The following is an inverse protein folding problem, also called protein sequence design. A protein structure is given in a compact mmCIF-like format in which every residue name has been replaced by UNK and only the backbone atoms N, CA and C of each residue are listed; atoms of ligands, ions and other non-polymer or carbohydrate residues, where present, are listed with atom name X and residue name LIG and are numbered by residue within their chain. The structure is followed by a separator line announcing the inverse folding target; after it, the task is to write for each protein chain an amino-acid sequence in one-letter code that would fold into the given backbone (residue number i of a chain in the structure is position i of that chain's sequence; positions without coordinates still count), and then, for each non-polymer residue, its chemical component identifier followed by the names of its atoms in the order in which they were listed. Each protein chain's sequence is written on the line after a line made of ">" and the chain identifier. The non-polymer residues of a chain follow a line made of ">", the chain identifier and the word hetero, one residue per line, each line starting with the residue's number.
data_IF_937934396615
#
_entry.id   IF_937934396615
#
_cell.length_a   1.000
_cell.length_b   1.000
_cell.length_c   1.000
_cell.angle_alpha   90.00
_cell.angle_beta   90.00
_cell.angle_gamma   90.00
#
_symmetry.space_group_name_H-M   'P 1'
#
loop_
_entity.id
_entity.type
_entity.pdbx_description
1 polymer ?
#
# COMPACT_ATOMS: atom_id res chain seq x y z
N UNK A 1 2.65 21.66 -7.29
CA UNK A 1 3.30 20.55 -7.39
C UNK A 1 3.34 19.35 -6.32
N UNK A 2 3.01 19.67 -5.43
CA UNK A 2 2.53 18.49 -4.37
C UNK A 2 1.05 18.40 -4.29
N UNK A 3 0.15 19.13 -5.53
CA UNK A 3 -1.17 18.77 -5.14
C UNK A 3 -1.98 17.76 -5.72
N UNK A 4 -3.08 16.86 -5.11
CA UNK A 4 -3.97 16.21 -5.64
C UNK A 4 -5.45 16.14 -5.34
N UNK A 5 -5.55 17.87 -5.19
CA UNK A 5 -6.98 18.53 -4.83
C UNK A 5 -7.45 17.93 -6.16
N UNK A 6 -8.55 17.20 -6.51
CA UNK A 6 -9.66 16.92 -7.19
C UNK A 6 -9.22 15.75 -7.84
N UNK A 7 -7.81 15.21 -7.85
CA UNK A 7 -7.93 13.87 -8.33
C UNK A 7 -8.46 12.42 -7.39
N UNK A 8 -9.21 11.93 -8.43
CA UNK A 8 -9.89 11.08 -8.36
C UNK A 8 -8.21 9.49 -7.50
N UNK A 9 -9.09 9.31 -6.32
CA UNK A 9 -7.73 8.20 -5.57
C UNK A 9 -8.63 7.24 -5.38
N UNK A 10 -8.20 5.86 -5.33
CA UNK A 10 -8.77 4.61 -4.73
C UNK A 10 -7.15 4.27 -3.62
N UNK A 11 -7.94 3.89 -2.34
CA UNK A 11 -6.80 2.92 -1.41
C UNK A 11 -7.40 1.97 -0.96
N UNK A 12 -6.36 1.02 -0.85
CA UNK A 12 -7.16 -0.51 -0.51
C UNK A 12 -6.55 -0.47 1.00
N UNK A 13 -7.04 -1.01 1.88
CA UNK A 13 -6.64 -0.85 3.42
C UNK A 13 -7.25 -0.04 4.00
N UNK A 14 -7.82 0.89 3.84
CA UNK A 14 -8.39 2.40 4.26
C UNK A 14 -9.27 2.39 5.39
N UNK A 15 -9.65 1.07 5.96
CA UNK A 15 -10.48 1.46 7.48
C UNK A 15 -9.46 1.59 8.72
N UNK A 16 -7.84 1.45 8.76
CA UNK A 16 -7.15 1.38 9.71
C UNK A 16 -5.91 1.62 9.57
N UNK A 17 -5.31 2.01 10.07
CA UNK A 17 -4.02 1.93 10.15
C UNK A 17 -3.15 3.20 9.52
N UNK A 18 -2.27 2.79 8.17
CA UNK A 18 -1.89 3.52 7.13
C UNK A 18 -2.57 3.93 6.34
N UNK A 19 -3.50 3.22 5.80
CA UNK A 19 -4.76 3.03 5.05
C UNK A 19 -5.81 4.37 5.16
N UNK A 20 -6.01 3.87 6.60
CA UNK A 20 -6.63 5.52 7.05
C UNK A 20 -6.22 6.59 7.44
N UNK A 21 -5.24 6.79 7.74
CA UNK A 21 -4.21 8.26 7.65
C UNK A 21 -4.18 8.42 6.57
N UNK A 22 -4.00 7.18 5.24
CA UNK A 22 -3.54 8.15 3.71
C UNK A 22 -5.22 8.30 3.15
N UNK A 23 -6.15 7.87 3.62
CA UNK A 23 -7.34 8.27 3.38
C UNK A 23 -7.92 9.84 3.62
N UNK A 24 -7.79 9.73 4.97
CA UNK A 24 -7.87 11.27 5.43
C UNK A 24 -6.97 12.47 5.08
N UNK A 25 -5.83 12.01 5.16
CA UNK A 25 -4.68 12.52 4.60
C UNK A 25 -5.06 13.16 2.90
N UNK A 26 -5.62 12.33 1.83
CA UNK A 26 -5.65 12.80 0.50
C UNK A 26 -7.35 13.41 0.46
N UNK A 27 -8.18 13.09 1.10
CA UNK A 27 -9.35 13.71 1.39
C UNK A 27 -9.06 15.22 1.46
N UNK A 28 -7.99 15.10 2.92
CA UNK A 28 -8.15 16.92 3.35
C UNK A 28 -7.22 17.60 2.47
N UNK A 29 -6.26 16.72 1.82
CA UNK A 29 -5.60 17.82 0.14
C UNK A 29 -6.88 17.65 -0.67
N UNK A 30 -8.10 18.02 -0.88
CA UNK A 30 -8.56 17.80 -1.94
C UNK A 30 -8.84 16.69 -2.82
N UNK A 31 -8.10 15.50 -2.50
CA UNK A 31 -8.66 14.06 -3.61
C UNK A 31 -10.51 13.69 -3.22
N UNK A 32 -10.96 13.36 -4.16
CA UNK A 32 -11.72 12.47 -4.29
C UNK A 32 -11.61 11.34 -3.89
N UNK A 33 -11.70 10.66 -2.56
CA UNK A 33 -11.14 9.20 -1.85
C UNK A 33 -12.02 7.98 -1.97
N UNK A 34 -12.03 7.30 -2.56
CA UNK A 34 -12.14 5.56 -2.29
C UNK A 34 -11.84 4.91 -1.79
N UNK A 35 -12.30 4.01 -0.55
CA UNK A 35 -11.40 3.28 -0.01
C UNK A 35 -12.16 1.89 0.25
N UNK A 36 -11.24 0.81 -0.38
CA UNK A 36 -11.49 -0.43 -0.16
C UNK A 36 -11.11 -1.21 0.91
N UNK A 37 -12.29 -1.81 1.80
CA UNK A 37 -11.70 -2.54 3.15
C UNK A 37 -12.74 -3.53 3.07
N UNK A 38 -12.53 -5.05 3.72
CA UNK A 38 -13.34 -5.76 4.33
C UNK A 38 -14.43 -5.20 5.39
N UNK A 39 -13.68 -4.70 6.29
CA UNK A 39 -14.36 -3.70 7.43
C UNK A 39 -14.63 -2.32 7.23
N UNK A 40 -15.70 -1.78 7.84
CA UNK A 40 -15.85 -0.37 7.53
C UNK A 40 -14.69 0.27 8.36
N UNK A 41 -14.72 1.87 8.36
CA UNK A 41 -13.62 2.65 8.77
C UNK A 41 -14.28 2.01 10.25
N UNK A 42 -12.76 2.76 11.31
CA UNK A 42 -12.77 2.67 12.54
C UNK A 42 -13.05 4.31 13.16
N UNK A 43 -13.07 5.36 12.06
CA UNK A 43 -13.34 6.48 12.10
C UNK A 43 -14.08 7.32 10.75
N UNK A 44 -15.09 7.47 10.90
CA UNK A 44 -15.53 8.34 9.78
C UNK A 44 -14.97 9.23 8.91
N UNK A 45 -15.26 9.89 7.82
CA UNK A 45 -14.54 10.85 7.39
C UNK A 45 -15.04 11.03 5.95
N UNK A 46 -14.02 12.22 5.34
CA UNK A 46 -14.47 12.93 4.16
C UNK A 46 -14.13 11.73 3.28
N UNK A 47 -14.53 10.41 2.74
CA UNK A 47 -14.31 9.62 2.13
C UNK A 47 -14.96 8.76 1.87
N UNK A 48 -15.42 7.52 0.66
CA UNK A 48 -16.11 6.86 0.12
C UNK A 48 -15.65 5.45 0.38
N UNK A 49 -16.45 4.90 1.91
CA UNK A 49 -16.05 3.52 1.98
C UNK A 49 -16.60 2.53 0.77
N UNK A 50 -16.19 1.39 0.40
CA UNK A 50 -16.42 0.21 -0.04
C UNK A 50 -15.96 -1.01 0.15
N UNK A 51 -17.02 -1.79 0.90
CA UNK A 51 -16.46 -3.21 1.32
C UNK A 51 -16.27 -4.18 0.19
N UNK A 52 -14.71 -4.45 0.01
CA UNK A 52 -14.19 -5.39 -1.01
C UNK A 52 -13.51 -6.57 0.01
N UNK A 53 -13.64 -7.70 -0.16
CA UNK A 53 -12.92 -8.78 0.18
C UNK A 53 -11.99 -9.04 -1.07
N UNK A 54 -10.57 -8.29 -0.28
CA UNK A 54 -9.42 -8.51 -1.48
C UNK A 54 -9.37 -9.88 -1.94
N UNK A 55 -9.42 -11.09 -0.63
CA UNK A 55 -8.97 -12.31 -0.70
C UNK A 55 -9.82 -12.71 -1.66
N UNK A 56 -11.14 -12.33 -2.53
CA UNK A 56 -12.04 -12.79 -3.21
C UNK A 56 -11.76 -11.70 -4.67
N UNK A 57 -11.46 -12.79 -6.07
CA UNK A 57 -11.14 -12.08 -7.48
C UNK A 57 -12.42 -11.45 -7.98
N UNK A 58 -13.53 -12.18 -7.97
CA UNK A 58 -14.73 -11.54 -8.62
C UNK A 58 -15.19 -10.75 -7.62
N UNK A 59 -14.92 -10.68 -6.39
CA UNK A 59 -15.58 -9.57 -5.63
C UNK A 59 -14.62 -8.02 -5.88
N UNK A 60 -13.68 -8.41 -5.82
CA UNK A 60 -12.97 -6.91 -6.71
C UNK A 60 -12.95 -6.88 -7.80
N UNK A 61 -13.55 -7.71 -8.98
CA UNK A 61 -13.65 -7.18 -10.39
C UNK A 61 -15.68 -6.37 -10.16
N UNK A 62 -16.44 -7.20 -9.83
CA UNK A 62 -17.35 -7.06 -9.16
C UNK A 62 -17.73 -5.49 -8.68
N UNK A 63 -16.56 -5.00 -7.61
CA UNK A 63 -16.58 -3.97 -7.31
C UNK A 63 -15.93 -2.46 -7.92
N UNK A 64 -15.07 -3.22 -8.75
CA UNK A 64 -14.59 -2.28 -9.88
C UNK A 64 -15.34 -1.94 -10.89
N UNK A 65 -15.90 -2.41 -11.11
CA UNK A 65 -16.97 -2.73 -12.60
C UNK A 65 -18.03 -1.52 -11.94
N UNK A 66 -18.50 -1.74 -10.70
CA UNK A 66 -19.40 -0.91 -10.18
C UNK A 66 -18.72 0.76 -10.35
N UNK A 67 -17.41 1.00 -9.21
CA UNK A 67 -17.05 2.11 -9.17
C UNK A 67 -16.63 2.54 -11.19
N UNK A 68 -16.46 1.88 -11.57
CA UNK A 68 -16.47 2.83 -13.17
C UNK A 68 -17.22 3.14 -13.72
N UNK A 69 -18.45 2.22 -13.78
CA UNK A 69 -19.90 2.55 -14.00
C UNK A 69 -20.33 3.47 -13.18
N UNK A 70 -19.83 3.82 -12.01
CA UNK A 70 -20.48 4.94 -11.90
C UNK A 70 -19.62 6.53 -12.41
N UNK A 71 -18.95 6.21 -13.08
CA UNK A 71 -17.60 7.23 -14.07
C UNK A 71 -16.95 7.75 -12.57
N UNK A 72 -16.16 6.97 -11.69
CA UNK A 72 -14.97 7.56 -11.47
C UNK A 72 -13.79 6.63 -11.99
N UNK A 73 -13.17 7.68 -12.35
CA UNK A 73 -11.89 7.44 -13.21
C UNK A 73 -10.80 7.89 -12.64
N UNK A 74 -10.16 6.69 -11.82
CA UNK A 74 -9.28 7.04 -10.64
C UNK A 74 -7.68 7.45 -11.63
N UNK A 75 -6.89 8.69 -10.82
CA UNK A 75 -5.82 8.95 -11.16
C UNK A 75 -5.19 8.49 -10.63
N UNK A 76 -4.87 7.94 -9.51
CA UNK A 76 -4.29 7.40 -8.05
C UNK A 76 -4.54 5.88 -7.73
N UNK A 77 -4.07 5.08 -7.74
CA UNK A 77 -4.13 3.77 -7.18
C UNK A 77 -3.27 3.32 -5.52
N UNK A 78 -3.33 3.49 -4.55
CA UNK A 78 -2.79 3.46 -3.72
C UNK A 78 -2.83 1.65 -2.82
N UNK A 79 -2.12 0.37 -3.03
CA UNK A 79 -2.15 -0.55 -2.67
C UNK A 79 -1.67 -0.44 -1.31
N UNK A 80 -2.15 -0.71 -0.51
CA UNK A 80 -1.58 -0.32 0.86
C UNK A 80 -2.40 -1.45 1.76
N UNK A 81 -3.67 -2.73 1.88
CA UNK A 81 -4.26 -3.34 2.20
C UNK A 81 -3.09 -4.55 2.39
N UNK A 82 -2.63 -5.04 3.40
CA UNK A 82 -1.85 -6.12 3.44
C UNK A 82 -1.96 -7.09 4.71
N UNK A 83 -1.87 -8.69 4.56
CA UNK A 83 -2.38 -9.51 5.96
C UNK A 83 -1.24 -9.84 6.25
N UNK A 84 -0.70 -9.94 7.67
CA UNK A 84 0.70 -10.79 8.26
C UNK A 84 0.35 -11.57 9.06
N UNK A 85 0.52 -13.17 8.61
CA UNK A 85 0.26 -14.31 9.44
C UNK A 85 1.43 -15.44 10.09
N UNK A 86 2.25 -14.55 11.07
CA UNK A 86 3.34 -15.11 11.69
C UNK A 86 3.40 -16.71 11.75
N UNK A 87 3.90 -17.76 11.50
CA UNK A 87 4.34 -19.14 11.73
C UNK A 87 5.97 -19.35 11.66
N UNK A 88 6.45 -20.21 11.78
CA UNK A 88 7.77 -21.32 11.52
C UNK A 88 7.03 -22.00 9.63
N UNK A 89 8.36 -21.18 9.37
CA UNK A 89 8.30 -21.71 8.09
C UNK A 89 8.24 -23.08 7.60
N UNK A 90 8.53 -24.23 8.93
CA UNK A 90 8.66 -25.62 8.61
C UNK A 90 7.26 -26.26 8.99
N UNK A 91 6.33 -25.39 9.33
CA UNK A 91 4.94 -25.22 10.28
C UNK A 91 4.21 -24.59 9.61
N UNK A 92 4.26 -23.77 7.95
CA UNK A 92 3.62 -22.40 7.84
C UNK A 92 2.49 -23.36 7.16
N UNK A 93 0.93 -23.16 7.39
CA UNK A 93 -0.41 -24.09 6.78
C UNK A 93 0.00 -23.54 5.27
N UNK A 94 -0.31 -24.22 4.41
CA UNK A 94 -1.04 -24.18 2.89
C UNK A 94 -1.77 -22.89 2.78
N UNK A 95 -2.90 -22.95 3.61
CA UNK A 95 -4.26 -22.10 4.11
C UNK A 95 -3.32 -20.63 4.32
N UNK A 96 -2.63 -20.45 4.81
CA UNK A 96 -2.11 -19.61 4.98
C UNK A 96 -0.96 -18.37 4.15
N UNK A 97 -0.50 -19.58 3.43
CA UNK A 97 0.27 -19.25 2.60
C UNK A 97 -0.55 -18.55 1.05
N UNK A 98 -1.46 -19.57 1.03
CA UNK A 98 -2.69 -19.37 -0.08
C UNK A 98 -3.20 -17.69 0.33
N UNK A 99 -3.52 -17.66 1.35
CA UNK A 99 -4.61 -16.43 1.97
C UNK A 99 -3.19 -15.69 1.80
N UNK A 100 -2.26 -15.53 1.87
CA UNK A 100 -0.84 -14.34 1.85
C UNK A 100 -1.22 -13.77 0.86
N UNK A 101 -1.10 -14.98 0.29
CA UNK A 101 -0.81 -14.69 -1.99
C UNK A 101 -2.10 -14.28 -2.53
N UNK A 102 -3.23 -14.56 -1.70
CA UNK A 102 -4.45 -14.10 -2.65
C UNK A 102 -4.70 -12.34 -2.41
N UNK A 103 -4.21 -11.77 -0.63
CA UNK A 103 -4.71 -10.86 -0.68
C UNK A 103 -3.18 -10.02 -1.27
N UNK A 104 -2.14 -10.25 -0.74
CA UNK A 104 -1.01 -9.50 -0.56
C UNK A 104 -0.42 -9.20 -2.23
N UNK A 105 -0.66 -10.34 -3.32
CA UNK A 105 -0.10 -9.91 -4.33
C UNK A 105 -1.18 -10.17 -5.66
N UNK A 106 -1.97 -11.23 -5.11
CA UNK A 106 -3.26 -11.18 -6.72
C UNK A 106 -4.41 -10.04 -6.57
N UNK A 107 -4.19 -9.90 -5.25
CA UNK A 107 -5.37 -8.72 -5.57
C UNK A 107 -4.59 -7.24 -5.94
N UNK A 108 -3.16 -6.84 -5.31
CA UNK A 108 -2.80 -5.61 -5.90
C UNK A 108 -2.22 -5.92 -7.79
N UNK A 109 -2.09 -7.31 -8.10
CA UNK A 109 -1.93 -7.51 -9.80
C UNK A 109 -3.36 -7.25 -10.41
N UNK A 110 -4.32 -7.80 -9.76
CA UNK A 110 -6.12 -7.54 -10.07
C UNK A 110 -6.23 -6.15 -10.46
N UNK A 111 -5.73 -5.66 -8.96
CA UNK A 111 -5.90 -3.99 -9.07
C UNK A 111 -5.54 -2.75 -9.99
N UNK A 112 -4.17 -3.04 -9.82
CA UNK A 112 -3.18 -2.32 -10.66
C UNK A 112 -3.56 -2.75 -12.28
N UNK A 113 -3.63 -4.00 -12.43
CA UNK A 113 -4.23 -4.24 -14.06
C UNK A 113 -5.79 -3.67 -14.48
N UNK A 114 -6.44 -3.54 -13.44
CA UNK A 114 -8.01 -2.89 -14.00
C UNK A 114 -7.78 -1.43 -14.07
N UNK A 115 -7.41 -1.29 -12.66
CA UNK A 115 -6.58 0.16 -13.00
C UNK A 115 -6.29 0.64 -13.71
N UNK A 116 -4.88 0.23 -14.57
CA UNK A 116 -4.26 0.82 -15.16
C UNK A 116 -4.93 0.86 -16.99
N UNK A 117 -5.31 -0.47 -16.83
CA UNK A 117 -6.42 -0.62 -18.06
C UNK A 117 -7.08 0.71 -18.31
N UNK A 118 -8.20 0.71 -17.04
CA UNK A 118 -9.18 1.68 -17.30
C UNK A 118 -8.27 3.65 -16.87
N UNK A 119 -7.22 3.62 -16.95
CA UNK A 119 -6.55 4.74 -17.16
C UNK A 119 -5.50 5.05 -19.06
N UNK A 120 -5.48 3.90 -19.04
CA UNK A 120 -4.61 3.79 -20.36
C UNK A 120 -5.99 4.41 -21.41
N UNK A 121 -7.27 3.10 -21.05
CA UNK A 121 -8.23 3.56 -22.41
C UNK A 121 -8.73 5.21 -22.19
N UNK A 122 -8.73 5.43 -21.37
CA UNK A 122 -9.27 6.99 -20.69
C UNK A 122 -7.99 8.01 -21.02
N UNK A 123 -6.53 7.96 -21.46
CA UNK A 123 -5.48 8.86 -21.92
C UNK A 123 -5.17 9.37 -20.68
N UNK A 124 -5.58 9.06 -18.92
CA UNK A 124 -4.75 9.58 -18.02
C UNK A 124 -3.81 8.95 -18.00
N UNK A 125 -3.15 9.92 -17.91
CA UNK A 125 -1.72 9.87 -16.72
C UNK A 125 -2.01 9.59 -15.48
N UNK A 126 -1.53 8.56 -14.37
CA UNK A 126 -1.80 8.35 -13.30
C UNK A 126 -0.77 7.92 -12.70
N UNK A 127 -0.54 7.91 -11.02
CA UNK A 127 0.33 7.17 -10.10
C UNK A 127 -0.59 6.02 -9.60
N UNK A 128 0.39 4.79 -9.65
CA UNK A 128 0.21 3.45 -8.97
C UNK A 128 0.97 3.22 -7.71
N UNK A 129 0.95 3.52 -6.35
CA UNK A 129 2.12 3.35 -5.07
C UNK A 129 1.54 1.56 -4.80
N UNK A 130 2.28 1.48 -4.27
CA UNK A 130 2.24 0.00 -3.89
C UNK A 130 2.99 -0.28 -2.35
N UNK A 131 2.48 -0.93 -1.48
CA UNK A 131 2.94 -0.77 -0.04
C UNK A 131 4.09 -2.21 -0.12
N UNK A 132 4.91 -1.64 0.32
CA UNK A 132 6.00 -3.02 0.63
C UNK A 132 6.55 -3.30 1.68
N UNK A 133 7.52 -3.24 2.23
CA UNK A 133 8.31 -3.61 3.34
C UNK A 133 9.56 -3.67 3.59
N UNK A 134 10.45 -3.06 4.71
CA UNK A 134 11.74 -3.49 4.69
C UNK A 134 12.20 -4.58 4.69
N UNK A 135 11.08 -5.86 5.12
CA UNK A 135 11.28 -7.03 5.13
C UNK A 135 11.77 -7.32 3.24
N UNK A 136 11.76 -6.17 2.23
CA UNK A 136 12.20 -6.43 0.88
C UNK A 136 13.41 -6.60 0.88
N UNK A 137 14.52 -5.89 1.37
CA UNK A 137 15.52 -5.48 1.66
C UNK A 137 16.21 -6.54 2.58
N UNK A 138 15.60 -7.20 3.62
CA UNK A 138 15.89 -7.74 5.15
C UNK A 138 15.44 -9.35 5.05
N UNK A 139 15.62 -10.51 5.61
CA UNK A 139 14.78 -11.54 5.94
C UNK A 139 14.27 -11.55 7.18
N UNK A 140 12.58 -11.23 7.35
CA UNK A 140 12.17 -11.43 8.41
C UNK A 140 11.71 -13.21 9.13
N UNK A 141 12.05 -13.67 10.06
CA UNK A 141 11.92 -14.85 10.34
C UNK A 141 10.16 -14.73 11.12
N UNK A 142 9.71 -15.98 10.69
CA UNK A 142 8.42 -16.54 10.96
C UNK A 142 7.61 -15.73 9.93
N UNK A 143 7.60 -15.79 8.75
CA UNK A 143 6.91 -14.86 8.56
C UNK A 143 6.98 -14.74 6.52
N UNK A 144 6.75 -16.08 6.02
CA UNK A 144 7.76 -16.25 4.63
C UNK A 144 6.47 -15.93 4.00
N UNK A 145 5.09 -15.95 4.11
CA UNK A 145 3.97 -15.82 3.37
C UNK A 145 3.90 -13.87 2.76
N UNK A 146 4.16 -12.93 4.09
CA UNK A 146 4.56 -12.07 3.45
C UNK A 146 5.73 -11.65 2.89
N UNK A 147 6.82 -11.80 3.61
CA UNK A 147 7.85 -11.45 2.76
C UNK A 147 8.19 -12.11 1.11
N UNK A 148 7.71 -13.18 0.94
CA UNK A 148 7.48 -13.22 -0.67
C UNK A 148 6.35 -12.77 -1.37
N UNK A 149 5.60 -12.50 -0.86
CA UNK A 149 4.51 -11.42 -1.44
C UNK A 149 5.22 -9.80 -1.49
N UNK A 150 5.72 -9.03 -0.42
CA UNK A 150 6.18 -8.00 -0.77
C UNK A 150 7.58 -8.30 -1.79
N UNK A 151 7.79 -8.86 -1.29
CA UNK A 151 9.09 -9.19 -2.33
C UNK A 151 8.63 -9.05 -4.16
N UNK A 152 8.08 -10.16 -4.42
CA UNK A 152 7.18 -10.07 -5.72
C UNK A 152 6.15 -8.99 -6.05
N UNK A 153 5.86 -8.10 -5.28
CA UNK A 153 5.33 -6.61 -5.26
C UNK A 153 6.44 -5.82 -5.75
N UNK A 154 7.53 -5.65 -5.07
CA UNK A 154 8.40 -4.77 -5.42
C UNK A 154 8.82 -4.99 -7.06
N UNK A 155 9.23 -6.38 -7.30
CA UNK A 155 9.42 -6.75 -8.91
C UNK A 155 8.34 -6.40 -9.76
N UNK A 156 6.98 -6.69 -9.41
CA UNK A 156 5.81 -6.53 -10.19
C UNK A 156 5.95 -5.21 -10.82
N UNK A 157 5.99 -3.81 -9.49
CA UNK A 157 6.16 -2.30 -9.72
C UNK A 157 7.10 -2.13 -10.65
N UNK A 158 8.06 -2.56 -11.21
CA UNK A 158 9.68 -2.60 -11.95
C UNK A 158 8.83 -3.06 -13.03
N UNK A 159 8.22 -3.93 -13.64
CA UNK A 159 7.56 -4.62 -14.53
C UNK A 159 6.41 -3.96 -15.00
N UNK A 160 5.64 -3.35 -14.09
CA UNK A 160 4.16 -2.38 -14.88
C UNK A 160 4.67 -0.92 -14.82
N UNK A 161 6.04 -0.31 -14.40
CA UNK A 161 6.77 1.17 -14.87
C UNK A 161 7.28 0.56 -16.36
N UNK A 162 7.76 -0.24 -16.30
CA UNK A 162 8.46 -0.30 -18.12
C UNK A 162 7.49 -0.22 -18.75
N UNK A 163 6.71 -1.19 -18.54
CA UNK A 163 5.54 -1.23 -19.66
C UNK A 163 4.76 -0.01 -19.65
N UNK A 164 4.04 0.60 -18.51
CA UNK A 164 2.96 1.45 -18.73
C UNK A 164 3.61 3.15 -18.79
N UNK A 165 4.85 3.32 -18.85
CA UNK A 165 5.57 4.62 -18.96
C UNK A 165 4.98 5.32 -20.09
N UNK A 166 4.92 4.32 -21.49
CA UNK A 166 4.75 4.92 -22.54
C UNK A 166 3.24 5.64 -22.36
N UNK A 167 2.29 5.58 -21.76
CA UNK A 167 0.87 5.79 -21.41
C UNK A 167 1.02 7.08 -20.12
N UNK A 168 2.41 7.45 -19.73
CA UNK A 168 2.31 8.12 -18.79
C UNK A 168 1.71 8.00 -17.60
N UNK A 169 1.65 6.03 -16.84
CA UNK A 169 1.60 5.92 -15.92
C UNK A 169 2.52 5.61 -14.96
N UNK A 170 3.07 6.41 -13.85
CA UNK A 170 4.06 6.39 -12.54
C UNK A 170 3.55 4.45 -12.12
N UNK A 171 4.66 3.48 -11.93
CA UNK A 171 4.19 2.62 -10.74
C UNK A 171 5.35 2.71 -10.06
N UNK A 172 5.22 2.97 -8.60
CA UNK A 172 6.04 2.97 -7.25
C UNK A 172 5.88 2.30 -6.28
N UNK A 173 6.89 2.27 -5.24
CA UNK A 173 7.00 1.14 -4.23
C UNK A 173 7.12 2.40 -2.50
N UNK A 174 6.25 2.24 -1.92
CA UNK A 174 6.20 2.50 -0.63
C UNK A 174 6.94 1.59 0.59
N UNK A 175 8.04 1.38 1.25
CA UNK A 175 8.91 0.74 1.91
C UNK A 175 8.75 1.30 3.04
N UNK A 176 7.92 0.72 4.07
CA UNK A 176 7.72 0.91 5.28
C UNK A 176 8.80 1.06 6.30
N UNK A 177 9.17 1.45 7.27
CA UNK A 177 9.39 0.59 8.60
C UNK A 177 8.36 0.04 9.59
N UNK A 178 8.74 0.12 10.53
CA UNK A 178 7.95 -0.06 11.96
C UNK A 178 7.38 0.96 12.00
N UNK A 179 5.67 0.99 12.07
CA UNK A 179 5.11 1.83 11.63
C UNK A 179 3.87 1.47 13.30
N UNK A 180 3.30 2.42 14.09
CA UNK A 180 2.06 2.61 14.91
C UNK A 180 1.04 1.85 14.61
N UNK A 181 0.56 0.85 14.26
CA UNK A 181 -0.74 0.44 13.92
C UNK A 181 -0.93 -0.61 14.28
N UNK A 182 -2.14 -0.92 14.06
CA UNK A 182 -3.11 -2.49 14.91
C UNK A 182 -2.25 -3.76 13.77
N UNK A 183 -1.93 -3.64 12.72
CA UNK A 183 -0.80 -4.86 12.47
C UNK A 183 0.57 -5.32 13.36
N UNK A 184 0.80 -3.89 13.95
CA UNK A 184 1.80 -4.22 14.69
C UNK A 184 1.71 -4.13 15.85
N UNK A 185 0.40 -4.68 16.54
CA UNK A 185 0.18 -3.96 17.83
C UNK A 185 0.82 -5.29 18.86
N UNK A 186 1.23 -6.62 18.66
CA UNK A 186 1.63 -7.39 19.40
C UNK A 186 3.14 -6.89 19.67
N UNK A 187 3.75 -6.09 19.01
CA UNK A 187 5.66 -5.71 19.35
C UNK A 187 5.08 -4.47 19.68
N UNK A 188 4.26 -3.76 19.24
CA UNK A 188 4.01 -2.36 19.77
C UNK A 188 3.68 -2.06 21.71
N UNK A 189 2.86 -3.13 21.89
CA UNK A 189 2.69 -3.70 23.06
C UNK A 189 3.75 -4.19 24.09
N UNK A 190 4.47 -5.05 23.76
CA UNK A 190 5.95 -5.77 24.11
C UNK A 190 6.74 -4.26 24.30
N UNK A 191 7.44 -3.88 25.48
CA UNK A 191 7.95 -2.89 26.29
C UNK A 191 9.47 -3.09 25.31
N UNK A 192 9.97 -4.46 25.18
CA UNK A 192 11.40 -4.83 25.21
C UNK A 192 11.39 -4.85 23.53
N UNK A 193 10.50 -5.50 22.42
CA UNK A 193 10.28 -5.76 21.31
C UNK A 193 10.40 -3.99 20.71
N UNK A 194 9.35 -3.24 21.43
CA UNK A 194 9.25 -1.95 20.69
C UNK A 194 10.69 -1.35 21.19
N UNK A 195 11.44 -1.35 22.40
CA UNK A 195 12.43 -0.24 22.91
C UNK A 195 13.37 -1.07 21.64
N UNK A 196 13.83 -2.56 21.50
CA UNK A 196 14.52 -2.73 20.40
C UNK A 196 14.67 -2.32 18.74
N UNK A 197 13.31 -2.87 18.34
CA UNK A 197 12.88 -1.44 17.20
C UNK A 197 13.27 -0.31 17.32
N UNK A 198 12.95 0.13 18.65
CA UNK A 198 13.39 2.05 18.25
C UNK A 198 14.86 1.86 18.10
N UNK A 199 15.35 1.67 18.68
CA UNK A 199 16.55 1.40 19.22
C UNK A 199 17.70 1.41 17.62
N UNK A 200 16.98 0.42 16.57
CA UNK A 200 17.29 0.49 15.55
C UNK A 200 17.19 1.40 13.97
N UNK A 201 16.08 2.22 14.61
CA UNK A 201 16.13 3.45 13.38
C UNK A 201 17.14 4.02 13.98
N UNK A 202 17.06 5.19 13.10
CA UNK A 202 18.16 6.38 13.57
C UNK A 202 17.73 7.43 14.38
N UNK A 203 16.11 7.55 13.96
CA UNK A 203 15.59 8.42 15.17
C UNK A 203 14.97 7.89 16.32
N UNK A 204 15.21 6.69 16.53
CA UNK A 204 15.06 5.96 17.93
C UNK A 204 13.72 5.57 18.14
N UNK A 205 12.66 6.06 17.20
CA UNK A 205 11.81 5.48 17.52
C UNK A 205 10.92 5.07 15.93
N UNK A 206 9.31 4.26 16.57
CA UNK A 206 8.90 3.92 15.34
C UNK A 206 7.94 5.39 14.55
N UNK A 207 7.76 4.87 13.58
CA UNK A 207 6.65 5.85 12.84
C UNK A 207 5.48 5.79 13.06
N UNK A 208 5.05 7.21 12.76
CA UNK A 208 3.16 6.92 13.19
C UNK A 208 2.66 6.83 11.61
N UNK A 209 1.00 6.39 11.56
CA UNK A 209 1.00 6.32 10.20
C UNK A 209 0.64 7.67 9.49
N UNK A 210 0.50 8.95 10.02
CA UNK A 210 0.62 10.17 9.32
C UNK A 210 1.68 10.38 8.69
N UNK A 211 2.57 10.01 8.86
CA UNK A 211 4.39 9.98 8.38
C UNK A 211 3.92 8.98 7.04
N UNK A 212 3.88 8.17 6.42
CA UNK A 212 3.33 7.94 5.36
C UNK A 212 1.91 8.80 4.26
N UNK A 213 1.71 9.88 4.19
CA UNK A 213 1.21 10.67 3.78
C UNK A 213 1.75 11.56 2.85
N UNK A 214 2.89 12.36 3.37
CA UNK A 214 3.48 12.80 2.47
C UNK A 214 4.17 12.44 1.43
N UNK A 215 4.93 11.04 2.24
CA UNK A 215 5.88 10.62 1.03
C UNK A 215 4.60 10.30 -0.51
N UNK A 216 3.44 9.69 -0.28
CA UNK A 216 2.17 9.24 -0.50
C UNK A 216 1.65 10.12 -1.46
N UNK A 217 1.57 11.29 -0.94
CA UNK A 217 1.24 12.46 -1.88
C UNK A 217 2.03 13.26 -2.87
N UNK A 218 3.79 12.89 -2.63
CA UNK A 218 4.96 13.10 -3.43
C UNK A 218 4.83 11.92 -4.47
N UNK A 219 4.81 11.16 -4.08
CA UNK A 219 4.61 9.86 -5.41
C UNK A 219 3.01 10.17 -6.55
N UNK A 220 2.19 10.27 -5.55
CA UNK A 220 0.98 10.99 -6.34
C UNK A 220 1.01 12.07 -7.40
N UNK A 221 1.64 12.91 -6.56
CA UNK A 221 1.57 14.64 -7.52
C UNK A 221 2.44 14.29 -8.79
N UNK A 222 2.12 15.59 -9.03
CA UNK A 222 3.39 16.16 -10.79
C UNK A 222 5.26 16.14 -9.94
N UNK A 223 5.40 16.44 -8.45
CA UNK A 223 6.51 16.38 -7.79
C UNK A 223 7.39 15.50 -8.29
N UNK A 224 5.93 14.57 -8.43
CA UNK A 224 7.42 13.33 -8.97
C UNK A 224 7.01 12.90 -10.35
N UNK A 225 7.13 13.23 -11.38
CA UNK A 225 6.61 13.23 -12.64
C UNK A 225 7.63 12.88 -13.45
N UNK A 226 9.03 12.20 -12.58
CA UNK A 226 9.86 11.72 -13.91
C UNK A 226 10.58 10.91 -12.63
N UNK A 227 9.73 10.15 -11.66
CA UNK A 227 9.65 8.69 -10.87
C UNK A 227 9.11 7.85 -11.26
N UNK A 228 9.95 7.09 -11.92
CA UNK A 228 8.66 5.23 -11.81
C UNK A 228 9.82 4.41 -11.45
N UNK A 229 9.25 3.42 -10.97
CA UNK A 229 9.97 2.19 -10.95
C UNK A 229 10.70 2.42 -9.54
N UNK A 230 10.68 2.81 -8.48
CA UNK A 230 11.58 3.21 -7.82
C UNK A 230 10.65 2.64 -6.06
N UNK A 231 11.44 2.42 -5.45
CA UNK A 231 11.87 2.07 -3.64
C UNK A 231 11.56 3.34 -2.66
N UNK A 232 10.90 4.07 -2.53
CA UNK A 232 10.71 5.16 -1.63
C UNK A 232 10.68 4.89 -0.30
N UNK A 233 12.21 4.91 0.37
CA UNK A 233 11.68 4.07 1.83
C UNK A 233 11.64 5.29 2.89
N UNK A 234 10.56 5.11 4.25
CA UNK A 234 10.81 5.63 4.73
C UNK A 234 10.38 4.76 6.20
N UNK A 235 11.48 4.53 6.23
CA UNK A 235 11.93 3.69 7.57
C UNK A 235 13.00 4.50 8.80
N UNK A 236 12.67 5.52 8.87
CA UNK A 236 13.55 6.25 10.52
C UNK A 236 15.00 5.94 10.29
N UNK A 237 15.42 5.79 8.98
CA UNK A 237 16.98 4.74 8.61
C UNK A 237 17.15 3.54 9.17
N UNK A 238 16.15 3.01 9.42
CA UNK A 238 16.16 1.27 9.88
C UNK A 238 17.34 0.53 9.08
N UNK A 239 17.17 0.81 7.79
CA UNK A 239 17.74 -0.26 6.38
C UNK A 239 19.45 0.53 6.24
N UNK A 240 19.65 1.63 6.78
CA UNK A 240 21.05 2.72 6.45
C UNK A 240 21.32 2.20 7.99
N UNK A 241 21.07 2.28 9.07
CA UNK A 241 21.99 2.19 10.41
C UNK A 241 22.43 1.04 10.27
N UNK A 242 23.49 1.04 10.57
CA UNK A 242 24.83 -0.11 10.64
C UNK A 242 24.59 -0.52 12.22
N UNK A 243 25.29 -1.83 12.35
CA UNK A 243 25.30 -2.25 13.72
C UNK A 243 26.62 -1.87 14.38
#
# INVERSE_FOLDING_TARGET
>A
MFSVDGDNVIITGGSRGIGLALAEGFSSAGANVITLDINPPEVEGNYNYINCDLGNQDHIQVVLDRIFSDGFIPKVLINCAAVTIPAPSHQYPDTDWRKSISVNLDAVFTLCREVGRIMINSSISGSIINFTSIGVEQGFANNPGYAATKGAVKQLTKALAVEWGEHGIRVNNIVPGYTNTPMNSKSWNNPLLRKQRSDRTVFGRWAEPEEMVGPAIFLASDASSYVTGVDLVVDGGWLVKGM
#
